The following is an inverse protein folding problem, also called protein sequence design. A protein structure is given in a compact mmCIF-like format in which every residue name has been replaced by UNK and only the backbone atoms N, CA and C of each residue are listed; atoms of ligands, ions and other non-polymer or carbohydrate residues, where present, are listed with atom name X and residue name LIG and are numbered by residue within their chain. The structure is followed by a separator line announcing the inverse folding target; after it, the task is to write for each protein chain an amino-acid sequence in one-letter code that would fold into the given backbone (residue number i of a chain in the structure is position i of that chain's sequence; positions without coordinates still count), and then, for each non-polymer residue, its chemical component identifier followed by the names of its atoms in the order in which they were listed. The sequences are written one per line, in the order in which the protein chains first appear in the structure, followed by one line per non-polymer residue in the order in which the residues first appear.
data_IF_281074901246
#
_entry.id   IF_281074901246
#
_cell.length_a   1.000
_cell.length_b   1.000
_cell.length_c   1.000
_cell.angle_alpha   90.00
_cell.angle_beta   90.00
_cell.angle_gamma   90.00
#
_symmetry.space_group_name_H-M   'P 1'
#
loop_
_entity.id
_entity.type
_entity.pdbx_description
1 polymer ?
#
# COMPACT_ATOMS: atom_id res chain seq x y z
N UNK A 1 -27.10 -13.04 -13.30
CA UNK A 1 -27.09 -13.91 -14.40
C UNK A 1 -26.58 -15.88 -14.41
N UNK A 2 -27.55 -16.48 -14.37
CA UNK A 2 -26.98 -17.40 -14.18
C UNK A 2 -26.71 -18.65 -15.34
N UNK A 3 -25.35 -18.61 -15.73
CA UNK A 3 -25.05 -19.25 -16.62
C UNK A 3 -24.60 -20.97 -16.48
N UNK A 4 -25.17 -21.87 -17.30
CA UNK A 4 -24.74 -22.94 -16.80
C UNK A 4 -23.35 -23.48 -17.47
N UNK A 5 -22.32 -24.42 -16.24
CA UNK A 5 -20.94 -24.59 -16.45
C UNK A 5 -20.90 -25.55 -17.74
N UNK A 6 -22.01 -26.48 -18.31
CA UNK A 6 -22.02 -27.20 -19.22
C UNK A 6 -22.23 -26.67 -20.76
N UNK A 7 -22.04 -25.35 -20.67
CA UNK A 7 -22.27 -24.44 -22.26
C UNK A 7 -21.17 -24.72 -23.00
N UNK A 8 -21.16 -24.52 -24.32
CA UNK A 8 -19.68 -24.88 -25.27
C UNK A 8 -19.17 -23.39 -24.52
N UNK A 9 -17.88 -23.46 -25.23
CA UNK A 9 -17.54 -22.28 -24.30
C UNK A 9 -17.80 -21.38 -25.72
N UNK A 10 -17.76 -20.66 -26.38
CA UNK A 10 -18.19 -19.95 -27.60
C UNK A 10 -19.22 -19.42 -26.82
N UNK A 11 -20.45 -19.69 -26.52
CA UNK A 11 -21.74 -19.85 -26.20
C UNK A 11 -21.94 -19.27 -24.89
N UNK A 12 -20.45 -19.52 -24.09
CA UNK A 12 -20.08 -18.83 -22.67
C UNK A 12 -19.80 -17.34 -22.82
N UNK A 13 -19.05 -17.62 -23.87
CA UNK A 13 -18.23 -16.13 -24.21
C UNK A 13 -19.09 -15.09 -24.82
N UNK A 14 -20.09 -15.75 -25.81
CA UNK A 14 -21.06 -14.99 -26.72
C UNK A 14 -21.69 -14.69 -25.52
N UNK A 15 -22.49 -15.28 -24.25
CA UNK A 15 -23.52 -14.54 -23.15
C UNK A 15 -22.64 -13.54 -22.21
N UNK A 16 -21.13 -13.80 -21.97
CA UNK A 16 -20.64 -13.07 -21.54
C UNK A 16 -19.92 -11.46 -21.85
N UNK A 17 -20.32 -11.13 -23.36
CA UNK A 17 -20.18 -10.38 -24.40
C UNK A 17 -18.70 -10.03 -24.67
N UNK A 18 -17.69 -11.84 -24.51
CA UNK A 18 -16.37 -11.85 -24.63
C UNK A 18 -15.95 -12.05 -25.97
N UNK A 19 -17.42 -12.75 -26.72
CA UNK A 19 -17.38 -13.33 -28.19
C UNK A 19 -18.00 -12.23 -29.33
N UNK A 20 -17.61 -11.38 -30.30
CA UNK A 20 -18.18 -10.46 -30.94
C UNK A 20 -18.05 -11.01 -32.34
N UNK A 21 -19.16 -11.11 -33.27
CA UNK A 21 -19.00 -11.94 -34.12
C UNK A 21 -17.86 -12.72 -34.69
N UNK A 22 -18.20 -13.75 -34.33
CA UNK A 22 -17.20 -14.95 -33.98
C UNK A 22 -15.67 -14.45 -33.32
N UNK A 23 -15.47 -13.37 -33.11
CA UNK A 23 -14.21 -12.96 -32.69
C UNK A 23 -13.81 -12.56 -30.97
N UNK A 24 -12.95 -12.88 -30.82
CA UNK A 24 -12.35 -12.31 -29.30
C UNK A 24 -12.66 -10.84 -28.79
N UNK A 25 -13.26 -10.40 -28.30
CA UNK A 25 -13.04 -8.53 -27.70
C UNK A 25 -11.58 -8.27 -27.16
N UNK A 26 -10.90 -7.68 -27.15
CA UNK A 26 -10.10 -7.38 -26.51
C UNK A 26 -9.44 -7.87 -24.76
N UNK A 27 -11.38 -7.39 -24.09
CA UNK A 27 -11.98 -7.71 -22.69
C UNK A 27 -11.44 -9.29 -22.56
N UNK A 28 -11.59 -10.45 -23.29
CA UNK A 28 -11.98 -11.37 -23.55
C UNK A 28 -9.92 -11.77 -23.69
N UNK A 29 -9.30 -11.50 -24.55
CA UNK A 29 -8.12 -11.80 -24.32
C UNK A 29 -7.36 -11.29 -23.41
N UNK A 30 -7.40 -10.32 -22.31
CA UNK A 30 -6.80 -9.77 -21.17
C UNK A 30 -7.49 -10.37 -20.18
N UNK A 31 -8.72 -10.94 -20.14
CA UNK A 31 -8.89 -11.76 -18.81
C UNK A 31 -8.95 -13.70 -18.97
N UNK A 32 -8.83 -13.97 -20.43
CA UNK A 32 -8.89 -15.82 -20.32
C UNK A 32 -7.59 -16.30 -21.20
N UNK A 33 -6.92 -15.19 -21.90
CA UNK A 33 -5.55 -15.62 -22.29
C UNK A 33 -4.80 -16.26 -21.35
N UNK A 34 -3.87 -17.37 -21.52
CA UNK A 34 -2.93 -17.62 -20.86
C UNK A 34 -1.96 -16.50 -20.91
N UNK A 35 -1.36 -16.27 -22.17
CA UNK A 35 -0.76 -15.42 -22.98
C UNK A 35 -0.74 -14.12 -23.66
N UNK A 36 -1.81 -12.58 -23.02
CA UNK A 36 -1.90 -12.11 -23.32
C UNK A 36 -0.86 -10.97 -24.36
N UNK A 37 -0.86 -11.13 -25.78
CA UNK A 37 0.08 -10.27 -26.47
C UNK A 37 -0.06 -8.81 -26.50
N UNK A 38 -0.29 -7.93 -25.18
CA UNK A 38 -0.76 -6.73 -24.79
C UNK A 38 0.24 -6.28 -23.95
N UNK A 39 1.99 -5.64 -24.96
CA UNK A 39 2.46 -5.33 -24.17
C UNK A 39 2.60 -3.97 -22.89
N UNK A 40 1.63 -3.55 -23.42
CA UNK A 40 0.91 -2.27 -22.61
C UNK A 40 -0.03 -2.82 -21.14
N UNK A 41 -0.18 -4.49 -21.37
CA UNK A 41 -0.85 -4.67 -20.05
C UNK A 41 0.35 -5.30 -18.93
N UNK A 42 0.90 -4.30 -17.80
CA UNK A 42 2.42 -5.10 -17.42
C UNK A 42 2.10 -4.13 -16.30
N UNK A 43 2.26 -4.29 -15.05
CA UNK A 43 2.65 -4.30 -13.57
C UNK A 43 3.94 -4.50 -13.00
N UNK A 44 4.47 -3.08 -13.20
CA UNK A 44 5.70 -3.29 -12.01
C UNK A 44 6.14 -3.16 -10.62
N UNK A 45 6.16 -3.77 -9.94
CA UNK A 45 6.60 -3.49 -8.65
C UNK A 45 8.11 -3.27 -8.04
N UNK A 46 8.46 -2.33 -7.81
CA UNK A 46 9.73 -1.69 -7.29
C UNK A 46 9.66 -1.58 -5.79
N UNK A 47 10.60 -1.75 -5.07
CA UNK A 47 11.11 -1.39 -3.97
C UNK A 47 12.06 -0.80 -3.56
N UNK A 48 11.96 0.65 -2.56
CA UNK A 48 12.83 1.60 -2.95
C UNK A 48 13.86 1.77 -1.26
N UNK A 49 15.05 1.96 -1.68
CA UNK A 49 15.63 2.14 -0.18
C UNK A 49 15.49 3.39 0.47
N UNK A 50 15.12 4.30 0.01
CA UNK A 50 14.77 5.69 0.96
C UNK A 50 13.38 6.08 0.31
N UNK A 51 12.58 7.26 1.12
CA UNK A 51 11.38 7.85 0.98
C UNK A 51 11.63 8.69 -0.70
N UNK A 52 12.74 9.01 -1.47
CA UNK A 52 12.52 9.57 -2.65
C UNK A 52 12.87 8.43 -3.53
N UNK A 53 12.67 8.72 -5.07
CA UNK A 53 12.76 7.52 -5.50
C UNK A 53 14.22 8.01 -6.35
N UNK A 54 15.12 6.73 -5.56
CA UNK A 54 16.60 6.57 -6.21
C UNK A 54 16.88 5.10 -6.60
N UNK A 55 17.70 5.21 -7.56
CA UNK A 55 18.32 4.21 -7.65
C UNK A 55 19.80 4.01 -6.99
N UNK A 56 20.34 2.44 -6.59
CA UNK A 56 19.31 1.32 -6.85
C UNK A 56 18.58 0.82 -6.44
N UNK A 57 17.62 0.15 -6.99
CA UNK A 57 16.39 -0.56 -6.38
C UNK A 57 16.57 -1.47 -5.63
N UNK A 58 16.20 -1.68 -4.05
CA UNK A 58 16.14 -3.04 -3.52
C UNK A 58 15.52 -4.23 -4.49
N UNK A 59 14.19 -4.21 -4.88
CA UNK A 59 13.96 -5.39 -5.84
C UNK A 59 12.89 -4.81 -6.54
N UNK A 60 13.07 -5.22 -7.83
CA UNK A 60 12.16 -4.98 -9.30
C UNK A 60 11.84 -6.21 -9.38
N UNK A 61 10.80 -6.13 -10.05
CA UNK A 61 9.59 -7.12 -10.65
C UNK A 61 8.80 -6.80 -11.48
N UNK A 62 8.24 -6.97 -13.04
CA UNK A 62 7.61 -6.76 -14.12
C UNK A 62 6.63 -8.41 -13.92
N UNK A 63 5.18 -7.87 -13.97
CA UNK A 63 4.33 -8.71 -13.72
C UNK A 63 3.83 -8.64 -15.24
N UNK A 64 3.28 -10.05 -16.02
CA UNK A 64 2.98 -10.20 -17.07
C UNK A 64 2.09 -11.32 -17.03
N UNK A 65 0.41 -11.59 -17.47
CA UNK A 65 -0.32 -12.69 -17.41
C UNK A 65 -1.77 -12.01 -17.72
N UNK A 66 -2.50 -12.41 -17.55
CA UNK A 66 -3.90 -12.47 -17.82
C UNK A 66 -4.22 -11.14 -16.55
N UNK A 67 -5.50 -10.56 -16.71
CA UNK A 67 -5.45 -9.61 -15.39
C UNK A 67 -5.71 -9.65 -14.10
N UNK A 68 -6.19 -10.87 -13.96
CA UNK A 68 -6.54 -11.64 -12.40
C UNK A 68 -4.82 -11.94 -11.64
N UNK A 69 -3.75 -12.46 -13.07
CA UNK A 69 -2.58 -12.27 -12.49
C UNK A 69 -1.98 -11.05 -12.32
N UNK A 70 -2.71 -10.20 -13.01
CA UNK A 70 -2.05 -8.63 -12.61
C UNK A 70 -2.36 -8.28 -11.26
N UNK A 71 -3.24 -8.57 -10.87
CA UNK A 71 -4.06 -8.31 -9.11
C UNK A 71 -3.16 -9.35 -8.47
N UNK A 72 -3.00 -10.56 -8.17
CA UNK A 72 -2.86 -11.45 -7.22
C UNK A 72 -1.25 -11.53 -6.98
N UNK A 73 -0.18 -11.59 -8.17
CA UNK A 73 1.05 -11.46 -7.78
C UNK A 73 1.48 -9.73 -7.65
N UNK A 74 0.88 -8.98 -8.23
CA UNK A 74 1.51 -7.75 -7.33
C UNK A 74 1.36 -8.09 -5.95
N UNK A 75 0.00 -8.07 -5.71
CA UNK A 75 -0.61 -8.06 -4.27
C UNK A 75 0.26 -9.01 -3.37
N UNK A 76 0.41 -10.06 -3.80
CA UNK A 76 1.45 -10.69 -2.87
C UNK A 76 2.86 -10.53 -2.96
N UNK A 77 3.43 -9.73 -4.24
CA UNK A 77 4.69 -8.60 -4.08
C UNK A 77 4.54 -7.72 -2.93
N UNK A 78 3.66 -6.74 -2.86
CA UNK A 78 3.49 -6.13 -1.85
C UNK A 78 3.34 -6.46 -0.68
N UNK A 79 3.04 -7.86 0.01
CA UNK A 79 2.53 -8.13 0.75
C UNK A 79 3.98 -8.95 1.56
N UNK A 80 5.01 -9.63 0.59
CA UNK A 80 6.15 -9.52 0.94
C UNK A 80 7.03 -8.88 1.14
N UNK A 81 6.99 -7.26 0.58
CA UNK A 81 7.44 -5.95 1.39
C UNK A 81 7.63 -5.40 1.72
N UNK A 82 6.02 -5.19 2.79
CA UNK A 82 5.79 -4.98 3.76
C UNK A 82 5.88 -5.34 5.30
N UNK A 83 5.40 -4.91 6.24
CA UNK A 83 5.76 -5.66 7.67
C UNK A 83 4.62 -6.01 7.79
N UNK A 84 4.92 -7.40 8.63
CA UNK A 84 3.94 -8.47 9.38
C UNK A 84 4.12 -8.53 10.09
N UNK A 85 4.45 -7.98 11.37
CA UNK A 85 4.54 -8.43 13.11
C UNK A 85 4.46 -10.03 13.38
N UNK A 86 4.78 -10.85 14.26
CA UNK A 86 5.24 -12.03 14.08
C UNK A 86 4.78 -12.14 15.83
N UNK A 87 3.44 -12.71 16.13
CA UNK A 87 3.52 -12.71 17.90
C UNK A 87 3.69 -14.19 17.86
N UNK A 88 4.50 -14.56 18.83
CA UNK A 88 4.55 -15.79 19.43
C UNK A 88 4.50 -15.62 20.71
N UNK A 89 3.35 -16.04 21.41
CA UNK A 89 2.75 -16.35 22.02
C UNK A 89 3.34 -17.27 22.69
N UNK A 90 4.05 -17.61 23.67
CA UNK A 90 4.05 -19.29 24.11
C UNK A 90 3.37 -19.92 24.63
N UNK A 91 2.96 -21.29 24.46
CA UNK A 91 1.95 -21.97 24.90
C UNK A 91 0.31 -21.72 24.09
N UNK A 92 0.79 -20.69 22.72
CA UNK A 92 -0.65 -20.42 22.22
C UNK A 92 -0.31 -20.63 20.71
N UNK A 93 -0.98 -21.25 19.75
CA UNK A 93 -1.03 -21.16 17.97
C UNK A 93 -0.48 -19.59 17.94
N UNK A 94 0.13 -19.37 17.40
CA UNK A 94 0.96 -17.92 16.79
C UNK A 94 -0.80 -17.49 16.00
N UNK A 95 -0.85 -16.51 16.62
CA UNK A 95 -1.95 -15.68 16.31
C UNK A 95 -0.97 -14.78 15.14
N UNK A 96 -2.30 -14.89 13.89
CA UNK A 96 -1.31 -14.19 12.96
C UNK A 96 -1.67 -12.66 12.43
N UNK A 97 -1.37 -11.76 13.11
CA UNK A 97 -1.45 -10.68 13.03
C UNK A 97 -1.58 -9.99 11.66
N UNK A 98 -2.46 -8.53 11.39
CA UNK A 98 -2.86 -8.27 10.51
C UNK A 98 -1.28 -7.71 10.08
N UNK A 99 -1.26 -7.02 8.43
CA UNK A 99 0.00 -6.54 8.31
C UNK A 99 -0.21 -5.01 7.97
N UNK A 100 1.27 -4.17 8.42
CA UNK A 100 1.32 -2.85 8.53
C UNK A 100 0.33 -1.98 7.61
N UNK A 101 0.34 -2.91 6.65
CA UNK A 101 -0.81 -1.81 5.64
C UNK A 101 -2.33 -3.05 5.53
N UNK A 102 -3.47 -2.80 5.67
CA UNK A 102 -4.83 -3.73 5.03
C UNK A 102 -4.36 -3.97 4.08
N UNK A 103 -4.51 -5.56 3.93
CA UNK A 103 -3.91 -6.67 2.91
C UNK A 103 -5.42 -5.89 1.59
N UNK A 104 -6.97 -5.52 2.47
CA UNK A 104 -7.73 -5.22 1.47
C UNK A 104 -7.45 -3.62 0.96
N UNK A 105 -7.29 -3.19 1.21
CA UNK A 105 -6.59 -1.96 1.02
C UNK A 105 -5.73 -1.94 -0.05
N UNK A 106 -4.78 -2.41 0.10
CA UNK A 106 -3.64 -2.92 -1.31
C UNK A 106 -4.65 -3.42 -2.34
N UNK A 107 -4.81 -4.79 -2.33
CA UNK A 107 -5.67 -5.56 -2.94
C UNK A 107 -6.72 -4.21 -4.20
N UNK A 108 -7.81 -3.49 -3.15
CA UNK A 108 -8.60 -2.79 -3.54
C UNK A 108 -7.89 -1.65 -4.34
N UNK A 109 -6.75 -1.09 -4.28
CA UNK A 109 -6.39 -0.33 -5.02
C UNK A 109 -5.72 -0.57 -6.26
N UNK A 110 -5.03 -2.02 -6.40
CA UNK A 110 -4.66 -2.62 -7.43
C UNK A 110 -5.07 -3.13 -8.34
N UNK A 111 -6.75 -3.52 -7.72
CA UNK A 111 -7.79 -4.06 -8.35
C UNK A 111 -8.28 -2.59 -9.50
N UNK A 112 -8.66 -1.38 -8.42
CA UNK A 112 -9.08 -0.51 -9.53
C UNK A 112 -8.23 -0.13 -10.35
N UNK A 113 -6.74 -0.08 -9.95
CA UNK A 113 -5.88 0.17 -11.11
C UNK A 113 -5.52 -0.57 -12.16
N UNK A 114 -5.88 -1.67 -12.12
CA UNK A 114 -5.73 -2.86 -13.24
C UNK A 114 -7.44 -2.42 -14.06
N UNK A 115 -8.60 -2.55 -13.83
CA UNK A 115 -9.69 -2.16 -13.72
C UNK A 115 -9.97 -0.90 -14.70
N UNK A 116 -9.62 0.13 -14.07
CA UNK A 116 -10.16 1.79 -14.68
C UNK A 116 -8.34 2.00 -15.36
N UNK A 117 -7.60 1.25 -15.32
CA UNK A 117 -6.51 1.58 -16.48
C UNK A 117 -6.71 2.04 -18.14
N UNK A 118 -6.22 2.84 -17.66
CA UNK A 118 -6.22 3.57 -19.78
C UNK A 118 -5.64 2.49 -20.61
N UNK A 119 -6.21 1.37 -21.20
CA UNK A 119 -5.91 0.41 -21.98
C UNK A 119 -4.76 0.76 -23.32
N UNK A 120 -5.25 2.05 -23.80
CA UNK A 120 -4.38 3.13 -24.90
C UNK A 120 -3.60 3.61 -24.54
N UNK A 121 -2.98 3.75 -23.24
CA UNK A 121 -1.87 4.05 -22.73
C UNK A 121 -0.61 3.13 -23.26
N UNK A 122 0.53 3.84 -23.55
CA UNK A 122 2.05 2.49 -23.63
C UNK A 122 2.49 2.50 -21.75
N UNK A 123 2.24 3.18 -21.36
CA UNK A 123 2.73 3.06 -19.62
C UNK A 123 2.13 1.98 -19.23
N UNK A 124 2.80 1.53 -18.07
CA UNK A 124 2.49 0.70 -16.92
C UNK A 124 1.92 1.00 -15.64
N UNK A 125 1.22 0.36 -15.17
CA UNK A 125 0.47 0.23 -13.61
C UNK A 125 2.14 0.38 -12.81
N UNK A 126 2.38 0.67 -11.97
CA UNK A 126 3.35 0.89 -11.30
C UNK A 126 3.27 0.76 -9.46
N UNK A 127 3.48 0.21 -8.93
CA UNK A 127 3.86 -0.08 -7.57
C UNK A 127 4.86 0.37 -7.24
N UNK A 128 4.91 1.46 -6.07
CA UNK A 128 6.43 1.58 -5.38
C UNK A 128 6.26 1.63 -3.89
N UNK A 129 6.77 0.94 -3.46
CA UNK A 129 7.02 0.49 -2.11
C UNK A 129 8.45 1.32 -1.49
N UNK A 130 7.96 2.24 -1.01
CA UNK A 130 8.43 2.93 -0.08
C UNK A 130 9.08 2.49 1.36
N UNK A 131 9.75 3.32 2.06
CA UNK A 131 9.77 2.43 3.61
C UNK A 131 9.05 3.37 4.47
N UNK A 132 8.12 4.53 3.99
CA UNK A 132 6.79 5.39 4.59
C UNK A 132 5.39 5.32 3.80
N UNK A 133 5.55 4.52 2.66
CA UNK A 133 4.63 4.39 2.15
C UNK A 133 4.71 3.57 0.91
N UNK A 134 3.25 3.17 0.29
CA UNK A 134 3.00 2.25 -1.08
C UNK A 134 2.64 3.51 -1.93
N UNK A 135 2.81 3.67 -2.68
CA UNK A 135 1.97 4.22 -4.32
C UNK A 135 1.52 3.21 -5.34
N UNK A 136 0.59 3.64 -5.73
CA UNK A 136 0.14 2.65 -6.83
C UNK A 136 -0.42 3.79 -7.82
N UNK A 137 0.26 3.93 -8.97
CA UNK A 137 0.60 4.63 -10.28
C UNK A 137 0.16 3.81 -11.02
N UNK A 138 -1.53 4.77 -11.56
CA UNK A 138 -2.60 4.33 -12.56
C UNK A 138 -2.08 4.84 -13.73
N UNK A 139 -2.02 4.17 -15.07
CA UNK A 139 -2.28 5.43 -16.10
C UNK A 139 -3.42 5.26 -16.77
N UNK A 140 -4.01 6.91 -17.07
CA UNK A 140 -5.18 7.74 -16.84
C UNK A 140 -5.59 8.52 -15.98
N UNK A 141 -6.79 9.19 -16.07
CA UNK A 141 -7.15 10.15 -15.57
C UNK A 141 -8.83 9.68 -15.06
N UNK A 142 -9.25 10.39 -13.85
CA UNK A 142 -10.19 10.48 -13.45
C UNK A 142 -11.88 10.51 -14.62
N UNK A 143 -12.92 9.77 -14.95
CA UNK A 143 -13.90 10.31 -15.55
C UNK A 143 -14.05 11.69 -15.37
N UNK A 144 -14.10 12.57 -16.92
CA UNK A 144 -14.60 13.61 -16.26
C UNK A 144 -15.77 14.43 -15.41
N UNK A 145 -16.33 13.58 -15.25
CA UNK A 145 -17.66 13.46 -13.91
C UNK A 145 -17.16 13.51 -12.37
N UNK A 146 -15.84 13.22 -12.50
CA UNK A 146 -14.92 12.82 -11.07
C UNK A 146 -14.07 14.37 -10.47
N UNK A 147 -13.97 14.52 -9.93
CA UNK A 147 -12.78 15.02 -8.73
C UNK A 147 -12.52 13.96 -7.95
N UNK A 148 -10.75 14.49 -7.61
CA UNK A 148 -9.81 13.84 -6.56
C UNK A 148 -10.80 13.77 -5.53
N UNK A 149 -11.15 15.55 -4.67
CA UNK A 149 -12.39 15.07 -3.74
C UNK A 149 -13.38 14.27 -3.41
N UNK A 150 -14.38 13.87 -4.80
CA UNK A 150 -15.54 13.37 -4.71
C UNK A 150 -14.67 11.84 -4.33
N UNK A 151 -13.91 10.90 -4.65
CA UNK A 151 -13.02 10.25 -3.87
C UNK A 151 -13.13 9.55 -2.61
N UNK A 152 -13.41 10.61 -2.25
CA UNK A 152 -13.73 10.36 -0.24
C UNK A 152 -14.83 10.35 -0.07
N UNK A 153 -15.98 10.87 -0.87
CA UNK A 153 -17.37 10.75 -0.71
C UNK A 153 -18.39 9.63 -1.78
N UNK A 154 -19.26 9.27 -1.29
CA UNK A 154 -20.10 8.41 -1.80
C UNK A 154 -20.11 8.66 -3.29
N UNK A 155 -19.72 7.99 -4.54
CA UNK A 155 -19.92 8.32 -5.59
C UNK A 155 -20.37 7.07 -6.50
N UNK A 156 -20.76 7.33 -7.63
CA UNK A 156 -21.23 6.49 -8.88
C UNK A 156 -19.80 5.55 -9.14
N UNK A 157 -20.39 4.49 -9.18
CA UNK A 157 -19.31 3.36 -9.88
C UNK A 157 -19.39 3.75 -11.56
N UNK A 158 -18.56 4.38 -12.31
CA UNK A 158 -18.29 4.66 -13.73
C UNK A 158 -16.87 4.08 -14.28
N UNK A 159 -17.07 2.46 -14.28
CA UNK A 159 -15.76 1.93 -15.34
C UNK A 159 -15.74 2.41 -16.58
N UNK A 160 -14.60 2.83 -16.49
CA UNK A 160 -13.91 3.00 -18.20
C UNK A 160 -13.98 1.64 -18.70
N UNK A 161 -13.99 0.33 -18.40
CA UNK A 161 -13.54 -0.68 -18.73
C UNK A 161 -14.68 -1.48 -18.44
N UNK A 162 -15.87 -1.22 -19.09
CA UNK A 162 -17.11 -2.16 -18.50
C UNK A 162 -17.19 -3.79 -18.80
N UNK A 163 -16.44 -4.42 -19.51
CA UNK A 163 -16.30 -5.69 -19.90
C UNK A 163 -15.35 -6.04 -19.29
N UNK A 164 -14.43 -5.77 -18.70
CA UNK A 164 -13.50 -6.12 -17.50
C UNK A 164 -14.00 -5.90 -16.13
N UNK A 165 -14.52 -4.87 -15.91
CA UNK A 165 -15.17 -4.45 -14.51
C UNK A 165 -16.44 -6.03 -14.34
N UNK A 166 -17.03 -5.61 -14.92
CA UNK A 166 -18.14 -7.09 -14.68
C UNK A 166 -17.70 -8.08 -14.98
N UNK A 167 -16.57 -8.77 -15.12
CA UNK A 167 -16.22 -10.03 -14.73
C UNK A 167 -15.26 -10.09 -13.50
N UNK A 168 -14.59 -9.08 -13.42
CA UNK A 168 -13.66 -8.19 -12.09
C UNK A 168 -15.09 -8.93 -10.44
N UNK A 169 -16.19 -8.48 -11.68
CA UNK A 169 -17.43 -8.41 -10.21
C UNK A 169 -18.14 -9.74 -10.05
N UNK A 170 -17.88 -10.67 -10.96
CA UNK A 170 -18.58 -11.47 -11.32
C UNK A 170 -16.95 -12.73 -10.40
N UNK A 171 -16.40 -12.31 -10.33
CA UNK A 171 -15.47 -13.00 -10.01
C UNK A 171 -14.98 -12.55 -8.38
N UNK A 172 -15.77 -11.66 -7.90
CA UNK A 172 -15.26 -11.34 -6.92
C UNK A 172 -14.06 -10.38 -5.97
N UNK A 173 -13.84 -9.91 -7.21
CA UNK A 173 -12.74 -8.79 -6.99
C UNK A 173 -12.95 -7.52 -6.72
N UNK A 174 -14.73 -6.96 -7.21
CA UNK A 174 -14.77 -6.11 -6.98
C UNK A 174 -16.11 -5.91 -6.79
N UNK A 175 -16.88 -4.67 -5.95
CA UNK A 175 -18.08 -4.84 -5.74
C UNK A 175 -18.90 -3.51 -6.59
N UNK A 176 -20.28 -3.52 -6.87
CA UNK A 176 -20.66 -2.57 -8.15
C UNK A 176 -21.73 -1.73 -7.54
N UNK A 177 -20.60 -1.23 -6.29
CA UNK A 177 -21.65 -0.34 -5.38
C UNK A 177 -20.92 1.44 -5.42
N UNK A 178 -19.63 1.21 -5.91
CA UNK A 178 -18.69 2.94 -5.71
C UNK A 178 -18.22 2.73 -4.44
N UNK A 179 -17.89 2.23 -3.64
CA UNK A 179 -17.21 2.51 -2.10
C UNK A 179 -16.15 1.85 -2.02
N UNK A 180 -15.09 1.64 -3.44
CA UNK A 180 -14.09 1.04 -2.95
C UNK A 180 -13.25 1.89 -2.18
N UNK A 181 -13.18 3.31 -3.07
CA UNK A 181 -12.05 4.10 -2.52
C UNK A 181 -12.33 4.69 -1.51
N UNK A 182 -13.91 5.07 -0.49
CA UNK A 182 -14.27 4.82 0.32
C UNK A 182 -13.61 4.22 1.63
N UNK A 183 -13.92 2.74 1.29
CA UNK A 183 -13.44 1.50 1.62
C UNK A 183 -11.77 1.44 2.08
N UNK A 184 -11.07 2.24 0.85
CA UNK A 184 -9.28 2.09 1.50
C UNK A 184 -9.15 3.52 2.32
N UNK A 185 -9.89 4.50 2.37
CA UNK A 185 -10.00 5.47 3.63
C UNK A 185 -10.57 4.85 4.81
N UNK A 186 -11.49 4.16 5.01
CA UNK A 186 -12.28 3.33 6.24
C UNK A 186 -11.03 1.96 6.90
N UNK A 187 -10.27 1.33 5.67
CA UNK A 187 -9.40 0.32 6.16
C UNK A 187 -8.48 1.15 7.06
N UNK A 188 -7.66 2.37 6.41
CA UNK A 188 -6.82 3.26 6.57
C UNK A 188 -7.28 3.44 8.19
N UNK A 189 -7.99 4.50 8.22
CA UNK A 189 -8.31 5.13 9.52
C UNK A 189 -8.23 3.70 10.52
N UNK A 190 -9.02 2.64 10.24
CA UNK A 190 -9.40 1.86 11.53
C UNK A 190 -7.69 1.00 11.75
N UNK A 191 -7.50 1.21 10.65
CA UNK A 191 -5.40 0.31 11.16
C UNK A 191 -4.64 1.59 11.88
N UNK A 192 -5.04 2.79 11.94
CA UNK A 192 -4.37 3.99 12.71
C UNK A 192 -3.46 4.48 11.67
N UNK A 193 -3.60 4.39 10.68
CA UNK A 193 -2.74 5.12 9.37
C UNK A 193 -3.60 6.37 8.53
N UNK A 194 -2.54 7.32 8.28
CA UNK A 194 -2.77 8.15 7.48
C UNK A 194 -3.81 8.26 6.20
N UNK A 195 -4.72 9.09 6.39
CA UNK A 195 -6.07 9.12 5.28
C UNK A 195 -5.30 8.85 3.89
N UNK A 196 -5.37 8.35 2.95
CA UNK A 196 -4.57 7.72 1.92
C UNK A 196 -4.76 8.96 1.11
N UNK A 197 -4.15 9.26 0.08
CA UNK A 197 -3.83 10.31 -0.61
C UNK A 197 -3.67 10.32 -1.98
N UNK A 198 -5.36 11.10 -3.10
CA UNK A 198 -5.23 10.28 -4.48
C UNK A 198 -4.81 11.75 -4.92
N UNK A 199 -4.48 11.36 -6.07
CA UNK A 199 -3.68 12.68 -6.93
C UNK A 199 -3.77 11.97 -8.54
N UNK A 200 -4.13 13.05 -9.28
CA UNK A 200 -3.87 13.32 -10.68
C UNK A 200 -2.61 14.33 -11.29
N UNK A 201 -1.71 13.40 -11.44
CA UNK A 201 0.02 13.99 -11.96
C UNK A 201 0.40 13.21 -13.04
N UNK A 202 0.86 14.11 -14.00
CA UNK A 202 1.51 13.48 -15.26
C UNK A 202 0.71 12.37 -16.02
N UNK A 203 -0.40 12.75 -16.15
CA UNK A 203 -1.55 11.58 -16.39
C UNK A 203 -1.54 10.11 -16.20
N UNK A 204 -1.55 10.12 -15.00
CA UNK A 204 -1.95 8.91 -14.00
C UNK A 204 -2.43 9.61 -12.98
N UNK A 205 -3.68 8.14 -12.54
CA UNK A 205 -4.35 8.46 -11.07
C UNK A 205 -3.34 7.60 -10.21
N UNK A 206 -2.61 8.78 -9.38
CA UNK A 206 -1.80 8.09 -7.92
C UNK A 206 -2.86 7.81 -7.04
N UNK A 207 -2.67 6.38 -6.46
CA UNK A 207 -2.99 6.62 -4.42
C UNK A 207 -2.01 6.14 -3.98
N UNK A 208 -1.84 6.72 -2.74
CA UNK A 208 -0.57 7.16 -1.90
C UNK A 208 -0.98 6.49 -0.37
N UNK A 209 -0.92 5.23 0.37
CA UNK A 209 -1.18 4.41 1.17
C UNK A 209 0.12 4.61 2.31
N UNK A 210 0.10 5.56 3.70
CA UNK A 210 1.32 5.40 4.32
C UNK A 210 1.17 4.41 5.37
N UNK A 211 2.53 3.95 5.79
CA UNK A 211 2.75 3.12 6.66
C UNK A 211 2.86 3.75 7.76
N UNK A 212 2.23 5.06 8.28
CA UNK A 212 2.35 5.55 9.90
C UNK A 212 1.07 6.78 9.64
N UNK A 213 0.46 7.07 10.53
CA UNK A 213 0.04 8.67 11.05
C UNK A 213 0.69 9.73 10.88
N UNK A 214 2.04 9.13 10.71
CA UNK A 214 3.47 10.48 10.78
C UNK A 214 3.57 10.83 9.45
N UNK A 215 2.76 11.42 8.60
CA UNK A 215 3.02 12.00 7.34
C UNK A 215 3.73 13.35 7.38
N UNK A 216 4.79 13.58 6.05
CA UNK A 216 5.31 15.16 6.21
C UNK A 216 4.32 16.30 6.99
N UNK A 217 2.68 15.95 5.90
CA UNK A 217 1.47 16.81 6.30
C UNK A 217 1.41 17.32 7.60
N UNK A 218 1.41 16.01 8.03
CA UNK A 218 0.88 15.93 10.11
C UNK A 218 2.07 16.66 10.63
N UNK A 219 3.35 16.33 10.12
CA UNK A 219 4.68 16.37 10.49
C UNK A 219 4.85 18.32 10.99
N UNK A 220 4.39 18.61 9.40
CA UNK A 220 4.88 20.04 9.06
C UNK A 220 3.63 20.66 10.02
N UNK A 221 2.66 20.18 10.55
CA UNK A 221 0.88 20.47 11.39
C UNK A 221 1.85 20.17 13.10
N UNK A 222 2.29 20.00 13.18
CA UNK A 222 3.36 19.59 14.81
C UNK A 222 4.40 20.43 15.12
N UNK A 223 4.64 21.54 14.56
CA UNK A 223 5.62 22.58 14.63
C UNK A 223 7.10 21.92 14.63
N UNK A 224 7.53 21.02 13.67
CA UNK A 224 8.91 20.39 14.10
C UNK A 224 10.40 21.00 13.57
N UNK A 225 11.07 20.49 14.00
CA UNK A 225 12.39 20.87 13.99
C UNK A 225 12.74 20.32 12.52
N UNK A 226 14.13 20.79 11.58
CA UNK A 226 14.31 20.16 10.32
C UNK A 226 15.38 19.20 11.62
N UNK A 227 16.05 19.43 12.67
CA UNK A 227 16.57 18.19 12.64
C UNK A 227 15.49 16.83 13.11
N UNK A 228 14.36 17.09 13.90
CA UNK A 228 13.62 15.96 14.43
C UNK A 228 12.89 15.25 13.03
N UNK A 229 12.72 16.23 12.07
CA UNK A 229 12.52 15.34 10.49
C UNK A 229 13.00 14.63 10.02
N UNK A 230 14.96 14.93 10.28
CA UNK A 230 15.92 14.26 9.81
C UNK A 230 15.87 12.77 10.74
N UNK A 231 15.88 12.78 11.81
CA UNK A 231 15.73 11.65 12.74
C UNK A 231 14.39 10.74 12.41
N UNK A 232 13.17 11.69 12.30
CA UNK A 232 12.04 10.56 11.54
C UNK A 232 12.18 10.03 10.40
N UNK A 233 13.38 10.66 9.62
CA UNK A 233 13.28 10.14 8.03
C UNK A 233 14.38 8.45 8.26
N UNK A 234 15.61 9.24 9.39
CA UNK A 234 16.01 8.07 9.76
C UNK A 234 15.60 6.65 10.35
N UNK A 235 14.37 7.32 11.18
CA UNK A 235 13.72 6.06 11.68
C UNK A 235 12.87 5.12 10.96
N UNK A 236 12.36 6.10 9.67
CA UNK A 236 11.52 5.33 8.77
C UNK A 236 12.35 3.98 7.51
N UNK A 237 14.02 4.42 7.99
CA UNK A 237 14.98 3.75 6.85
C UNK A 237 15.74 2.98 8.24
N UNK A 238 15.93 2.87 9.44
CA UNK A 238 16.37 2.09 10.26
C UNK A 238 15.82 1.56 11.53
N UNK A 239 14.12 1.54 11.53
CA UNK A 239 13.50 1.41 12.33
C UNK A 239 13.52 2.03 13.75
N UNK A 240 14.72 2.60 14.09
CA UNK A 240 14.99 2.84 15.57
C UNK A 240 15.68 4.17 15.40
N UNK A 241 16.51 4.61 16.38
CA UNK A 241 16.95 5.63 16.99
C UNK A 241 17.73 5.87 18.37
N UNK A 242 18.63 5.33 18.36
CA UNK A 242 19.34 5.79 20.26
C UNK A 242 19.67 7.06 20.45
N UNK A 243 19.64 7.76 21.69
CA UNK A 243 20.42 9.00 21.99
C UNK A 243 21.50 9.62 21.17
N UNK A 244 22.57 8.25 21.20
CA UNK A 244 23.82 8.69 21.18
C UNK A 244 24.10 8.75 19.41
N UNK A 245 22.98 8.25 18.42
CA UNK A 245 22.73 8.38 17.21
C UNK A 245 22.48 9.76 16.80
N UNK A 246 21.50 10.18 17.62
CA UNK A 246 20.95 11.63 17.44
C UNK A 246 21.72 12.45 17.77
N UNK A 247 22.50 12.19 18.22
CA UNK A 247 23.69 13.13 18.56
C UNK A 247 24.29 13.56 17.72
N UNK A 248 25.29 11.91 17.67
CA UNK A 248 26.07 11.94 16.05
C UNK A 248 25.38 12.80 15.08
N UNK A 249 24.14 12.33 14.81
CA UNK A 249 23.34 12.83 13.62
C UNK A 249 23.31 14.76 13.04
N UNK A 250 23.92 15.35 14.60
CA UNK A 250 23.27 16.37 14.62
C UNK A 250 24.17 17.17 15.26
N UNK A 251 25.46 16.83 15.60
CA UNK A 251 26.52 17.32 16.26
C UNK A 251 25.95 17.98 17.82
N UNK A 252 24.65 17.44 18.70
CA UNK A 252 24.12 17.98 19.63
C UNK A 252 25.12 17.46 21.25
N UNK A 253 25.34 18.10 21.59
CA UNK A 253 25.27 17.78 23.18
C UNK A 253 24.19 17.11 23.99
N UNK A 254 24.57 15.63 24.86
CA UNK A 254 23.64 15.02 25.70
C UNK A 254 22.46 15.58 26.25
N UNK A 255 22.75 16.96 26.67
CA UNK A 255 21.16 17.45 27.50
C UNK A 255 20.23 18.26 26.13
N UNK A 256 20.79 18.35 25.09
CA UNK A 256 20.22 19.19 23.64
C UNK A 256 19.56 18.12 23.14
N UNK A 257 20.04 16.65 22.62
CA UNK A 257 19.36 15.64 22.11
C UNK A 257 18.28 15.11 23.39
N UNK A 258 18.50 14.90 24.46
CA UNK A 258 17.44 14.58 25.11
C UNK A 258 16.33 15.67 25.25
N UNK A 259 16.77 16.63 25.63
CA UNK A 259 15.56 17.78 25.23
C UNK A 259 14.57 17.04 24.15
N UNK A 260 15.37 17.59 23.12
CA UNK A 260 14.12 17.10 21.13
C UNK A 260 13.80 15.54 21.94
N UNK A 261 14.31 15.12 21.97
CA UNK A 261 13.47 13.58 21.67
C UNK A 261 13.12 13.50 23.05
N UNK A 262 12.63 13.90 24.22
CA UNK A 262 11.61 14.04 25.18
C UNK A 262 10.67 14.72 24.67
N UNK A 263 10.35 16.27 23.47
CA UNK A 263 10.02 16.76 22.80
C UNK A 263 8.95 15.66 22.00
N UNK A 264 9.83 15.28 21.11
CA UNK A 264 9.48 14.01 20.45
C UNK A 264 8.48 13.11 21.08
N UNK A 265 8.61 12.73 22.11
CA UNK A 265 7.87 11.55 23.17
C UNK A 265 6.48 12.51 23.55
N UNK A 266 6.67 13.24 23.65
CA UNK A 266 5.34 14.39 24.45
C UNK A 266 4.37 14.70 23.45
N UNK A 267 5.06 15.04 22.13
CA UNK A 267 4.20 15.05 21.36
C UNK A 267 3.37 14.08 20.39
N UNK A 268 3.95 12.39 20.91
CA UNK A 268 3.65 11.50 20.34
C UNK A 268 4.15 10.73 19.18
N UNK A 269 5.32 11.83 18.80
CA UNK A 269 5.78 11.28 17.19
C UNK A 269 6.69 9.77 17.38
N UNK A 270 7.37 10.08 18.65
CA UNK A 270 7.91 8.66 19.26
C UNK A 270 7.67 7.96 20.37
N UNK A 271 7.66 6.75 20.58
CA UNK A 271 7.94 5.93 21.84
C UNK A 271 9.35 5.83 21.96
N UNK A 272 9.46 6.22 23.64
CA UNK A 272 10.66 5.61 24.00
C UNK A 272 10.66 4.29 24.29
N UNK A 273 11.55 3.39 24.21
CA UNK A 273 11.72 1.63 24.67
C UNK A 273 12.95 1.59 25.08
N UNK A 274 13.16 0.25 25.89
CA UNK A 274 14.21 0.14 26.68
C UNK A 274 14.68 0.94 28.36
N UNK A 275 15.56 -0.07 29.02
CA UNK A 275 15.84 1.69 30.24
C UNK A 275 17.33 1.29 30.44
N UNK A 276 17.69 2.86 30.51
CA UNK A 276 19.23 3.12 31.11
C UNK A 276 19.80 2.71 29.38
N UNK A 277 21.33 2.18 29.33
CA UNK A 277 22.17 1.99 28.08
C UNK A 277 21.54 1.64 26.59
N UNK A 278 20.16 0.38 27.13
CA UNK A 278 19.45 0.25 25.93
C UNK A 278 18.07 1.03 25.57
N UNK A 279 18.16 2.08 26.00
CA UNK A 279 17.20 2.86 25.77
C UNK A 279 17.30 3.52 24.33
N UNK A 280 15.92 2.75 23.07
CA UNK A 280 16.03 3.74 21.99
C UNK A 280 14.67 4.27 22.16
N UNK A 281 14.31 5.08 20.82
CA UNK A 281 13.03 5.42 20.27
C UNK A 281 12.96 4.76 18.73
N UNK A 282 11.16 4.70 18.42
CA UNK A 282 10.98 4.04 17.37
C UNK A 282 9.54 5.13 17.16
N UNK A 283 9.38 5.82 15.86
CA UNK A 283 7.97 6.18 15.03
C UNK A 283 6.93 5.86 16.12
N UNK A 284 6.26 6.71 16.25
CA UNK A 284 4.53 6.46 16.90
C UNK A 284 4.03 5.57 15.70
N UNK A 285 2.85 4.95 15.66
CA UNK A 285 2.69 3.55 14.68
C UNK A 285 3.44 3.12 13.58
N UNK A 286 4.72 3.35 13.56
CA UNK A 286 5.86 2.57 12.87
C UNK A 286 6.40 1.34 13.43
N UNK A 287 5.40 0.60 14.24
CA UNK A 287 5.97 -0.55 15.62
C UNK A 287 5.82 -0.91 16.94
N UNK A 288 4.44 -0.85 16.71
CA UNK A 288 3.46 -1.33 18.02
C UNK A 288 4.27 -2.96 17.71
N UNK A 289 5.07 -3.12 17.01
CA UNK A 289 5.74 -4.18 16.86
C UNK A 289 7.32 -4.33 17.81
N UNK A 290 7.70 -3.02 18.10
CA UNK A 290 8.87 -3.16 19.16
C UNK A 290 8.68 -3.18 20.57
N UNK A 291 7.12 -2.38 20.79
CA UNK A 291 6.69 -2.91 22.32
C UNK A 291 6.64 -4.49 22.88
N UNK A 292 6.53 -4.94 22.58
CA UNK A 292 6.35 -6.63 22.84
C UNK A 292 7.41 -7.26 23.00
N UNK A 293 8.37 -7.12 22.27
CA UNK A 293 9.49 -7.58 21.93
C UNK A 293 10.44 -7.54 23.63
N UNK A 294 10.57 -6.21 24.00
CA UNK A 294 11.01 -6.06 25.23
C UNK A 294 10.18 -6.38 26.49
N UNK A 295 8.93 -6.17 26.45
CA UNK A 295 7.96 -7.12 27.35
C UNK A 295 8.48 -8.75 27.45
N UNK A 296 8.92 -9.44 26.43
CA UNK A 296 8.70 -10.59 26.56
C UNK A 296 10.44 -10.87 26.83
N UNK A 297 11.06 -10.00 27.03
CA UNK A 297 12.72 -9.91 26.85
C UNK A 297 12.63 -9.87 28.53
N UNK A 298 11.70 -8.96 29.16
CA UNK A 298 11.38 -8.58 30.49
C UNK A 298 10.90 -9.99 31.39
N UNK A 299 9.79 -10.98 30.69
CA UNK A 299 9.42 -11.78 31.39
C UNK A 299 10.16 -13.29 31.39
N UNK A 300 11.42 -12.96 30.26
CA UNK A 300 12.35 -14.12 30.71
C UNK A 300 13.44 -13.57 31.42
N UNK A 301 13.62 -12.52 32.38
CA UNK A 301 14.51 -12.26 33.34
C UNK A 301 14.51 -12.52 34.43
N UNK A 302 12.61 -13.37 34.91
CA UNK A 302 11.98 -13.43 35.91
C UNK A 302 11.71 -15.20 36.21
N UNK A 303 12.88 -15.57 36.08
CA UNK A 303 13.25 -17.05 36.59
C UNK A 303 14.84 -17.44 37.08
#
# INVERSE_FOLDING_TARGET
MNIPENLPIDEILTRLNMLKDGGLTNASVLLFSKEPKFIQSEVKCIVLPTTEFVKPYVSYHSYEGNLFDLVDKPLAFVLENIHRPLWLEYGKAAAINPYEIPEDAVRECIVNAVVHRDYESPSKVQIRIFPDRVEIWNPGNLPCQLKIDDLKKPHPSLPKNSLIFRQFYRAGYVEDVGGGTTDIIQLCKDSELAEPKFEEKMGYLIVTIYRSVLTEKHLDDMNISERQKKAINYMKTHGKIKRTEYEKLHGLSERSANRELKEMVMKKIVKKTGRGPTTFYVMTGYGEIWRDIDLIKKRKGSR
#
